data_IF_772169068057
#
_entry.id   IF_772169068057
#
_cell.length_a   1.000
_cell.length_b   1.000
_cell.length_c   1.000
_cell.angle_alpha   90.00
_cell.angle_beta   90.00
_cell.angle_gamma   90.00
#
_symmetry.space_group_name_H-M   'P 1'
#
loop_
_entity.id
_entity.type
_entity.pdbx_description
1 polymer ?
#
# COMPACT_ATOMS: atom_id res chain seq x y z
N UNK A 1 28.59 16.12 -9.86
CA UNK A 1 27.58 16.98 -10.00
C UNK A 1 26.41 16.13 -9.05
N UNK A 2 25.85 16.14 -8.20
CA UNK A 2 25.25 15.30 -7.27
C UNK A 2 23.65 15.28 -7.55
N UNK A 3 22.74 14.89 -8.16
CA UNK A 3 21.98 14.79 -8.64
C UNK A 3 20.52 15.36 -7.40
N UNK A 4 20.17 16.88 -7.37
CA UNK A 4 18.94 16.54 -5.93
C UNK A 4 18.26 15.88 -6.26
N UNK A 5 17.80 14.38 -4.98
CA UNK A 5 16.97 13.77 -4.98
C UNK A 5 15.99 14.44 -4.24
N UNK A 6 15.01 13.92 -5.02
CA UNK A 6 13.47 14.63 -4.92
C UNK A 6 13.04 14.44 -3.62
N UNK A 7 12.60 15.32 -2.60
CA UNK A 7 12.11 14.75 -1.29
C UNK A 7 11.27 14.23 -1.44
N UNK A 8 11.06 13.21 -0.65
CA UNK A 8 10.11 12.23 -0.34
C UNK A 8 8.55 12.69 -0.28
N UNK A 9 8.63 13.56 0.09
CA UNK A 9 7.38 14.57 0.02
C UNK A 9 6.80 14.97 -0.88
N UNK A 10 7.72 15.36 -2.18
CA UNK A 10 6.90 15.40 -3.56
C UNK A 10 6.40 14.55 -4.11
N UNK A 11 6.31 13.13 -3.86
CA UNK A 11 5.40 12.51 -4.30
C UNK A 11 4.29 12.22 -3.78
N UNK A 12 3.32 12.24 -5.05
CA UNK A 12 1.32 12.23 -4.69
C UNK A 12 1.49 11.34 -4.38
N UNK A 13 0.24 11.30 -3.06
CA UNK A 13 -0.19 9.75 -2.12
C UNK A 13 -0.68 8.95 -2.97
N UNK A 14 -1.09 9.34 -3.72
CA UNK A 14 -1.82 8.23 -5.19
C UNK A 14 -0.93 7.76 -5.79
N UNK A 15 0.39 7.98 -6.11
CA UNK A 15 1.61 7.77 -7.09
C UNK A 15 1.62 5.96 -6.97
N UNK A 16 0.93 5.03 -6.02
CA UNK A 16 1.24 3.88 -6.20
C UNK A 16 -0.05 3.38 -6.85
N UNK A 17 -0.91 4.08 -6.73
CA UNK A 17 -2.32 3.68 -7.24
C UNK A 17 -2.59 3.89 -8.52
N UNK A 18 -1.82 5.09 -9.22
CA UNK A 18 -1.80 5.46 -10.64
C UNK A 18 -0.67 4.35 -11.34
N UNK A 19 -1.84 4.10 -12.48
CA UNK A 19 -1.79 2.82 -13.43
C UNK A 19 -1.69 3.74 -14.71
N UNK A 20 -0.54 3.28 -15.42
CA UNK A 20 -0.29 4.09 -16.64
C UNK A 20 -1.89 3.40 -17.69
N UNK A 21 -2.33 5.00 -17.70
CA UNK A 21 -4.21 5.05 -18.26
C UNK A 21 -3.99 3.78 -19.57
N UNK A 22 -2.73 4.06 -20.51
CA UNK A 22 -3.16 3.90 -21.82
C UNK A 22 -1.99 2.82 -22.30
N UNK A 23 -1.97 1.66 -21.26
CA UNK A 23 -1.69 0.76 -21.80
C UNK A 23 -1.96 -0.49 -22.81
N UNK A 24 -2.17 -0.42 -24.02
CA UNK A 24 -2.49 -0.76 -24.87
C UNK A 24 -2.60 -2.44 -26.00
N UNK A 25 -2.81 -2.82 -26.83
CA UNK A 25 -2.85 -3.72 -27.90
C UNK A 25 -1.15 -3.29 -28.10
N UNK A 26 -1.02 -2.25 -28.98
CA UNK A 26 0.41 -2.01 -29.41
C UNK A 26 1.59 -1.75 -28.28
N UNK A 27 1.60 -1.77 -27.12
CA UNK A 27 2.70 -1.38 -26.00
C UNK A 27 2.49 -3.15 -25.73
N UNK A 28 1.71 -3.73 -25.36
CA UNK A 28 1.47 -5.42 -25.55
C UNK A 28 2.88 -5.99 -26.68
N UNK A 29 2.41 -5.84 -27.87
CA UNK A 29 3.36 -6.10 -28.83
C UNK A 29 5.18 -5.63 -28.89
N UNK A 30 5.06 -4.27 -28.26
CA UNK A 30 6.56 -3.92 -28.45
C UNK A 30 7.14 -4.34 -26.85
N UNK A 31 6.02 -4.71 -25.93
CA UNK A 31 7.00 -5.43 -24.88
C UNK A 31 7.37 -7.04 -25.36
N UNK A 32 6.12 -7.92 -25.80
CA UNK A 32 6.52 -9.10 -26.43
C UNK A 32 8.13 -9.40 -27.15
N UNK A 33 8.01 -8.04 -28.36
CA UNK A 33 9.12 -7.97 -29.26
C UNK A 33 10.25 -7.88 -28.10
N UNK A 34 10.38 -6.41 -27.54
CA UNK A 34 11.63 -6.29 -26.25
C UNK A 34 11.94 -7.70 -25.63
N UNK A 35 11.00 -8.85 -24.74
CA UNK A 35 11.06 -9.67 -24.11
C UNK A 35 12.05 -10.59 -24.92
N UNK A 36 11.38 -11.08 -26.44
CA UNK A 36 12.13 -11.77 -27.18
C UNK A 36 13.03 -11.72 -27.50
N UNK A 37 13.52 -10.17 -27.97
CA UNK A 37 14.92 -10.00 -28.18
C UNK A 37 16.09 -9.51 -26.78
N UNK A 38 15.68 -9.33 -25.68
CA UNK A 38 16.16 -9.91 -24.90
C UNK A 38 16.89 -10.95 -24.41
N UNK A 39 16.07 -11.74 -24.79
CA UNK A 39 15.79 -13.81 -24.48
C UNK A 39 16.93 -14.03 -25.83
N UNK A 40 17.05 -13.59 -26.79
CA UNK A 40 17.75 -13.86 -27.95
C UNK A 40 18.98 -13.37 -27.73
N UNK A 41 19.34 -12.21 -26.88
CA UNK A 41 20.47 -11.66 -26.87
C UNK A 41 21.19 -12.50 -25.70
N UNK A 42 20.53 -12.95 -24.56
CA UNK A 42 20.53 -13.49 -23.53
C UNK A 42 21.50 -15.32 -24.01
N UNK A 43 20.75 -15.89 -25.10
CA UNK A 43 20.91 -16.67 -24.98
C UNK A 43 22.29 -17.37 -26.14
N UNK A 44 22.34 -16.15 -27.39
CA UNK A 44 23.55 -16.17 -28.27
C UNK A 44 24.87 -15.91 -27.65
N UNK A 45 24.40 -14.89 -25.90
CA UNK A 45 25.85 -14.59 -25.48
C UNK A 45 26.50 -15.53 -24.46
N UNK A 46 27.68 -16.25 -24.10
CA UNK A 46 28.40 -16.70 -23.21
C UNK A 46 27.82 -15.72 -21.67
N UNK A 47 26.83 -16.84 -20.59
CA UNK A 47 27.26 -16.14 -19.14
C UNK A 47 28.04 -15.43 -18.48
N UNK A 48 29.43 -15.49 -19.05
CA UNK A 48 30.81 -14.59 -18.68
C UNK A 48 30.69 -13.48 -19.18
N UNK A 49 29.79 -13.23 -20.65
CA UNK A 49 29.88 -11.90 -21.25
C UNK A 49 28.51 -11.12 -21.25
N UNK A 50 27.86 -12.06 -20.48
CA UNK A 50 26.47 -11.38 -20.11
C UNK A 50 26.54 -9.88 -19.59
N UNK A 51 27.30 -9.08 -18.77
CA UNK A 51 27.77 -7.91 -18.12
C UNK A 51 28.02 -6.86 -19.40
N UNK A 52 28.27 -7.72 -20.43
CA UNK A 52 29.29 -6.67 -20.99
C UNK A 52 27.96 -6.40 -22.58
N UNK A 53 26.86 -6.59 -21.80
CA UNK A 53 25.90 -6.78 -23.47
C UNK A 53 25.48 -5.68 -23.05
N UNK A 54 24.88 -4.73 -24.02
CA UNK A 54 24.57 -3.19 -24.13
C UNK A 54 22.51 -3.52 -23.91
N UNK A 55 22.36 -3.75 -22.60
CA UNK A 55 21.13 -4.01 -22.47
C UNK A 55 20.30 -2.73 -22.44
N UNK A 56 20.62 -1.55 -23.26
CA UNK A 56 19.79 -0.20 -23.30
C UNK A 56 19.31 -0.10 -24.55
N UNK A 57 20.27 -0.78 -25.22
CA UNK A 57 20.26 -0.71 -26.53
C UNK A 57 18.83 -1.78 -27.02
N UNK A 58 18.75 -2.90 -26.15
CA UNK A 58 17.68 -4.00 -26.70
C UNK A 58 16.35 -3.15 -25.94
N UNK A 59 16.67 -2.65 -24.56
CA UNK A 59 15.45 -2.35 -23.75
C UNK A 59 14.91 -1.04 -24.45
N UNK A 60 15.18 -0.27 -24.96
CA UNK A 60 14.45 1.44 -25.57
C UNK A 60 13.72 0.61 -26.65
N UNK A 61 12.59 1.02 -26.73
CA UNK A 61 11.26 1.39 -27.91
C UNK A 61 11.91 1.67 -29.16
N UNK A 62 12.09 0.21 -29.83
CA UNK A 62 12.28 1.05 -31.43
C UNK A 62 10.78 1.03 -31.96
N UNK A 63 10.69 2.54 -32.87
CA UNK A 63 9.17 2.39 -33.06
C UNK A 63 9.78 1.17 -34.64
N UNK A 64 9.12 -0.09 -34.05
CA UNK A 64 8.65 -1.32 -34.80
C UNK A 64 7.43 -1.51 -35.15
N UNK A 65 6.89 -1.59 -36.12
CA UNK A 65 5.99 -2.13 -37.03
C UNK A 65 5.83 -3.51 -36.59
N UNK A 66 5.11 -3.85 -35.74
CA UNK A 66 5.06 -5.13 -34.94
C UNK A 66 4.28 -6.03 -36.20
N UNK A 67 4.84 -7.11 -36.59
CA UNK A 67 4.26 -7.95 -37.51
C UNK A 67 2.91 -8.71 -37.25
N UNK A 68 2.06 -9.02 -38.34
CA UNK A 68 0.92 -9.27 -37.52
C UNK A 68 0.66 -10.96 -37.43
N UNK A 69 1.62 -11.78 -37.50
CA UNK A 69 1.92 -13.05 -37.04
C UNK A 69 2.08 -13.17 -35.17
N UNK A 70 1.97 -12.33 -34.41
CA UNK A 70 1.84 -11.98 -33.09
C UNK A 70 0.91 -11.85 -32.42
N UNK A 71 -0.46 -11.75 -33.47
CA UNK A 71 -1.65 -10.45 -33.11
C UNK A 71 -1.97 -11.55 -31.68
N UNK A 72 -2.19 -12.80 -31.83
CA UNK A 72 -2.94 -13.81 -30.86
C UNK A 72 -2.45 -14.05 -29.47
N UNK A 73 -0.94 -14.05 -29.60
CA UNK A 73 0.43 -13.59 -28.15
C UNK A 73 -0.27 -12.66 -27.78
N UNK A 74 -0.27 -11.18 -28.48
CA UNK A 74 -0.39 -10.24 -28.05
C UNK A 74 -1.32 -9.65 -27.14
N UNK A 75 -2.57 -10.51 -27.68
CA UNK A 75 -3.82 -10.25 -26.85
C UNK A 75 -3.97 -11.19 -25.79
N UNK A 76 -2.83 -12.41 -25.78
CA UNK A 76 -2.88 -12.86 -24.44
C UNK A 76 -1.88 -12.42 -23.49
N UNK A 77 -1.27 -11.88 -24.00
CA UNK A 77 0.05 -10.94 -22.93
C UNK A 77 -0.49 -9.65 -22.88
N UNK A 78 -1.45 -8.90 -23.25
CA UNK A 78 -2.11 -8.08 -22.94
C UNK A 78 -3.36 -7.78 -21.76
N UNK A 79 -3.84 -9.31 -21.89
CA UNK A 79 -4.89 -9.89 -20.80
C UNK A 79 -4.22 -10.54 -19.07
N UNK A 80 -2.77 -10.96 -19.75
CA UNK A 80 -2.05 -11.35 -18.81
C UNK A 80 -1.59 -9.93 -17.82
N UNK A 81 -1.46 -9.14 -18.38
CA UNK A 81 -0.61 -7.62 -17.50
C UNK A 81 -1.43 -6.76 -17.14
N UNK A 82 -2.60 -6.72 -17.78
CA UNK A 82 -3.25 -5.58 -17.82
C UNK A 82 -3.87 -5.36 -16.24
N UNK A 83 -3.96 -4.46 -15.55
CA UNK A 83 -3.99 -4.57 -14.11
C UNK A 83 -3.40 -4.95 -13.03
N UNK A 84 -2.16 -6.06 -13.29
CA UNK A 84 -1.48 -6.58 -12.93
C UNK A 84 -0.40 -6.19 -12.05
N UNK A 85 0.48 -5.09 -13.53
CA UNK A 85 1.80 -4.16 -13.27
C UNK A 85 0.94 -2.93 -13.60
N UNK A 86 1.62 -1.68 -12.40
CA UNK A 86 1.16 -0.46 -12.77
C UNK A 86 2.21 0.23 -14.08
N UNK A 87 2.96 -0.13 -14.41
CA UNK A 87 3.39 -0.01 -15.76
C UNK A 87 4.32 -1.30 -16.55
N UNK A 88 3.62 -1.73 -17.75
CA UNK A 88 3.91 -2.76 -17.90
C UNK A 88 5.14 -2.78 -19.19
N UNK A 89 5.32 -1.70 -19.54
CA UNK A 89 6.65 -1.55 -20.04
C UNK A 89 7.78 -1.41 -19.27
N UNK A 90 7.92 -1.30 -18.35
CA UNK A 90 8.83 -1.39 -17.29
C UNK A 90 9.27 -2.92 -16.80
N UNK A 91 8.50 -3.98 -17.00
CA UNK A 91 8.83 -5.29 -16.77
C UNK A 91 10.43 -5.68 -17.43
N UNK A 92 10.71 -5.28 -18.67
CA UNK A 92 12.35 -5.63 -19.18
C UNK A 92 13.21 -4.63 -18.70
N UNK A 93 13.10 -3.23 -17.88
CA UNK A 93 14.11 -2.42 -17.74
C UNK A 93 14.56 -3.49 -15.83
N UNK A 94 12.99 -3.80 -15.03
CA UNK A 94 13.39 -3.53 -13.43
C UNK A 94 13.99 -5.36 -13.47
N UNK A 95 13.83 -6.27 -14.82
CA UNK A 95 13.97 -7.44 -15.20
C UNK A 95 15.84 -7.12 -14.76
N UNK A 96 16.25 -6.15 -15.88
CA UNK A 96 17.31 -5.98 -16.34
C UNK A 96 18.48 -5.63 -15.54
N UNK A 97 17.99 -4.39 -14.39
CA UNK A 97 18.55 -4.34 -13.08
C UNK A 97 18.54 -5.19 -12.03
N UNK A 98 17.66 -6.64 -11.54
CA UNK A 98 17.78 -7.22 -10.82
C UNK A 98 18.57 -8.34 -11.50
N UNK A 99 18.81 -8.55 -13.09
CA UNK A 99 19.56 -9.75 -13.33
C UNK A 99 21.36 -9.18 -13.05
N UNK A 100 21.02 -7.96 -13.66
CA UNK A 100 22.80 -7.30 -13.65
C UNK A 100 22.97 -7.23 -12.18
N UNK A 101 22.14 -6.76 -11.46
CA UNK A 101 22.67 -7.25 -9.95
C UNK A 101 23.10 -8.73 -9.21
N UNK A 102 22.13 -10.01 -9.87
CA UNK A 102 22.43 -11.40 -9.56
C UNK A 102 23.38 -11.87 -9.90
N UNK A 103 24.14 -11.22 -11.51
CA UNK A 103 25.27 -11.64 -12.43
C UNK A 103 26.65 -11.36 -11.45
N UNK A 104 26.30 -10.46 -10.40
CA UNK A 104 27.65 -9.93 -9.52
C UNK A 104 27.45 -10.21 -8.09
N UNK A 105 26.65 -11.23 -7.78
CA UNK A 105 26.02 -11.86 -6.30
C UNK A 105 25.75 -11.08 -5.22
N UNK A 106 24.62 -9.76 -6.06
CA UNK A 106 23.89 -8.43 -4.94
C UNK A 106 22.66 -8.38 -5.18
N UNK A 107 21.90 -8.75 -3.95
CA UNK A 107 20.32 -8.58 -3.77
C UNK A 107 19.74 -6.90 -4.57
N UNK A 108 18.74 -7.44 -5.62
CA UNK A 108 18.60 -5.97 -6.11
C UNK A 108 17.53 -5.27 -5.23
N UNK A 109 17.88 -4.13 -5.37
CA UNK A 109 16.69 -3.37 -3.87
C UNK A 109 15.76 -2.88 -5.14
N UNK A 110 14.77 -2.57 -5.07
CA UNK A 110 13.56 -1.65 -6.19
C UNK A 110 13.92 -0.70 -5.38
N UNK A 111 14.60 0.32 -6.14
CA UNK A 111 14.81 1.86 -6.28
C UNK A 111 13.41 2.68 -6.68
N UNK A 112 12.71 3.01 -6.11
CA UNK A 112 11.32 3.64 -6.42
C UNK A 112 12.35 5.37 -6.90
N UNK A 113 12.08 4.98 -8.39
CA UNK A 113 12.66 6.49 -9.13
C UNK A 113 11.65 6.78 -9.37
N UNK A 114 10.77 8.19 -8.92
CA UNK A 114 9.64 9.05 -9.22
C UNK A 114 10.42 9.70 -10.43
N UNK A 115 10.21 9.44 -11.44
CA UNK A 115 11.29 10.05 -12.57
C UNK A 115 9.99 10.45 -13.70
N UNK A 116 9.22 9.83 -13.40
CA UNK A 116 7.49 11.05 -13.89
C UNK A 116 6.88 10.64 -13.11
N UNK A 117 6.12 11.67 -12.47
CA UNK A 117 4.84 11.49 -11.03
C UNK A 117 3.75 11.06 -11.63
N UNK A 118 3.47 11.51 -12.93
CA UNK A 118 2.00 11.33 -13.78
C UNK A 118 1.99 10.18 -14.15
N UNK A 119 3.68 9.26 -14.67
CA UNK A 119 3.32 7.96 -15.03
C UNK A 119 3.24 6.81 -14.31
N UNK A 120 2.99 7.28 -13.41
CA UNK A 120 2.34 6.21 -11.78
C UNK A 120 3.98 5.06 -11.59
N UNK A 121 3.67 4.50 -10.96
CA UNK A 121 5.19 3.99 -9.99
C UNK A 121 5.65 3.18 -11.30
N UNK A 122 6.88 2.85 -11.35
CA UNK A 122 7.74 1.84 -12.02
C UNK A 122 7.87 0.94 -11.41
N UNK A 123 7.59 -0.02 -12.25
CA UNK A 123 7.35 -1.72 -12.36
C UNK A 123 8.33 -2.36 -11.43
N UNK A 124 8.40 -2.67 -10.02
CA UNK A 124 9.01 -3.36 -9.21
C UNK A 124 9.35 -5.04 -10.29
N UNK A 125 10.84 -5.30 -9.34
CA UNK A 125 11.69 -6.90 -10.02
C UNK A 125 10.35 -7.61 -9.23
N UNK A 126 10.13 -7.31 -8.40
CA UNK A 126 9.20 -8.77 -7.33
C UNK A 126 7.83 -9.05 -8.50
N UNK A 127 7.49 -7.83 -9.24
CA UNK A 127 6.49 -8.05 -10.03
C UNK A 127 6.47 -8.11 -11.56
N UNK A 128 8.09 -7.79 -12.01
CA UNK A 128 8.29 -8.46 -13.25
C UNK A 128 8.48 -9.83 -12.90
N UNK A 129 9.03 -9.88 -12.00
CA UNK A 129 9.53 -11.97 -11.95
C UNK A 129 8.14 -12.39 -11.56
N UNK A 130 6.96 -12.10 -11.37
CA UNK A 130 5.80 -12.78 -10.78
C UNK A 130 5.55 -12.75 -12.66
N UNK A 131 5.47 -12.03 -12.83
CA UNK A 131 4.65 -12.07 -14.87
C UNK A 131 5.44 -13.10 -15.64
N UNK A 132 6.89 -12.93 -15.31
CA UNK A 132 7.68 -12.95 -16.67
C UNK A 132 7.17 -15.05 -16.73
N UNK A 133 7.10 -15.26 -15.50
CA UNK A 133 6.40 -17.38 -15.96
C UNK A 133 5.51 -16.90 -16.27
N UNK A 134 4.37 -16.45 -16.33
CA UNK A 134 3.39 -16.16 -17.29
C UNK A 134 3.69 -15.97 -18.81
N UNK A 135 4.62 -14.93 -19.17
CA UNK A 135 4.81 -14.60 -20.15
C UNK A 135 6.27 -15.44 -20.73
N UNK A 136 6.79 -16.22 -20.39
CA UNK A 136 7.62 -17.59 -20.81
C UNK A 136 6.71 -18.25 -21.64
N UNK A 137 5.63 -19.13 -20.52
CA UNK A 137 5.01 -19.54 -21.40
C UNK A 137 4.13 -19.18 -22.78
N UNK A 138 3.90 -18.29 -23.18
CA UNK A 138 2.98 -17.92 -24.09
C UNK A 138 3.96 -17.48 -25.16
N UNK A 139 5.12 -16.87 -24.94
CA UNK A 139 6.21 -15.93 -25.66
C UNK A 139 7.51 -17.22 -26.26
N UNK A 140 7.57 -18.19 -25.54
CA UNK A 140 8.89 -19.13 -25.54
C UNK A 140 9.92 -19.25 -25.20
N UNK A 141 10.15 -17.49 -24.32
CA UNK A 141 11.07 -17.37 -23.74
C UNK A 141 11.51 -17.85 -21.94
N UNK A 142 13.28 -17.66 -21.82
CA UNK A 142 13.60 -18.19 -20.79
C UNK A 142 14.09 -17.30 -19.80
N UNK A 143 13.26 -16.37 -19.70
CA UNK A 143 14.30 -15.24 -19.08
C UNK A 143 14.35 -15.35 -17.48
N UNK A 144 13.17 -15.86 -16.90
CA UNK A 144 12.80 -16.48 -15.33
C UNK A 144 14.31 -17.57 -15.14
N UNK A 145 14.33 -18.49 -16.12
CA UNK A 145 14.68 -19.38 -15.66
C UNK A 145 16.41 -19.31 -15.62
N UNK A 146 16.56 -18.25 -16.61
CA UNK A 146 18.32 -17.72 -16.97
C UNK A 146 17.95 -16.62 -15.44
N UNK A 147 17.42 -16.09 -14.92
CA UNK A 147 17.88 -15.09 -13.76
C UNK A 147 17.85 -16.23 -12.95
N UNK A 148 17.07 -17.26 -12.59
CA UNK A 148 17.44 -18.12 -11.32
C UNK A 148 18.57 -18.75 -11.48
N UNK A 149 19.44 -18.97 -12.45
CA UNK A 149 20.46 -19.67 -12.45
C UNK A 149 21.81 -18.52 -11.87
N UNK A 150 21.33 -17.63 -12.81
CA UNK A 150 22.51 -16.15 -12.72
C UNK A 150 22.23 -16.00 -10.66
N UNK A 151 21.02 -15.85 -10.23
CA UNK A 151 21.03 -15.76 -8.82
C UNK A 151 21.08 -16.92 -7.87
N UNK A 152 21.55 -17.92 -8.34
CA UNK A 152 21.93 -18.85 -7.74
C UNK A 152 23.45 -19.09 -8.02
N UNK A 153 23.86 -18.77 -8.79
CA UNK A 153 25.51 -18.83 -8.94
C UNK A 153 25.93 -17.65 -8.18
N UNK A 154 25.33 -16.29 -8.24
CA UNK A 154 25.85 -15.23 -7.43
C UNK A 154 25.68 -15.56 -5.52
N UNK A 155 24.80 -16.51 -5.36
CA UNK A 155 24.74 -16.48 -3.81
C UNK A 155 25.71 -17.50 -3.41
N UNK A 156 26.14 -18.71 -4.17
CA UNK A 156 27.28 -19.27 -4.11
C UNK A 156 28.19 -19.66 -3.83
N UNK A 157 28.61 -18.31 -2.35
CA UNK A 157 29.90 -18.77 -1.67
C UNK A 157 29.18 -19.27 -0.49
N UNK A 158 28.61 -20.64 -0.65
CA UNK A 158 28.44 -21.83 0.15
C UNK A 158 27.90 -22.91 0.01
N UNK A 159 28.48 -23.53 0.20
CA UNK A 159 28.53 -25.10 -0.12
C UNK A 159 27.69 -26.21 -1.16
N UNK A 160 28.00 -26.95 -1.65
CA UNK A 160 27.38 -27.69 -2.66
C UNK A 160 26.01 -28.71 -2.11
N UNK A 161 25.57 -28.59 -1.13
CA UNK A 161 24.46 -29.51 -0.48
C UNK A 161 23.29 -28.83 -0.70
N UNK A 162 22.92 -27.68 -0.84
CA UNK A 162 21.89 -26.90 -0.77
C UNK A 162 20.69 -27.17 -2.54
N UNK A 163 21.44 -28.15 -3.64
CA UNK A 163 20.60 -28.19 -4.67
C UNK A 163 19.23 -28.45 -5.22
N UNK A 164 18.29 -28.80 -4.16
CA UNK A 164 17.38 -30.30 -4.28
C UNK A 164 16.31 -29.14 -3.94
N UNK A 165 16.13 -27.80 -3.53
CA UNK A 165 14.82 -26.97 -3.21
C UNK A 165 14.97 -25.59 -4.32
N UNK A 166 14.61 -25.88 -5.52
CA UNK A 166 14.57 -23.99 -6.46
C UNK A 166 13.66 -23.20 -5.84
N UNK A 167 12.87 -23.87 -4.79
CA UNK A 167 11.60 -23.03 -4.05
C UNK A 167 12.32 -22.38 -3.18
N UNK A 168 13.53 -21.92 -2.63
CA UNK A 168 13.97 -21.41 -1.22
C UNK A 168 15.38 -20.13 -1.71
N UNK A 169 15.65 -20.16 -2.75
CA UNK A 169 16.42 -19.89 -3.57
C UNK A 169 16.89 -17.85 -3.41
N UNK A 170 16.40 -17.47 -1.84
CA UNK A 170 16.90 -16.25 -1.66
C UNK A 170 17.49 -16.81 0.10
N UNK A 171 18.85 -16.71 0.08
CA UNK A 171 19.06 -16.88 1.46
C UNK A 171 18.53 -15.68 2.47
N UNK A 172 17.85 -16.06 3.31
CA UNK A 172 16.59 -15.58 3.54
C UNK A 172 17.80 -14.26 4.64
N UNK A 173 17.75 -13.17 4.26
CA UNK A 173 18.51 -12.04 4.85
C UNK A 173 18.52 -12.68 6.28
N UNK A 174 19.72 -13.29 6.73
CA UNK A 174 20.07 -13.69 7.79
C UNK A 174 19.21 -12.95 9.21
N UNK A 175 19.32 -12.15 8.95
CA UNK A 175 18.03 -10.87 10.13
C UNK A 175 16.55 -12.21 9.82
N UNK A 176 15.84 -12.46 8.51
CA UNK A 176 14.83 -13.11 8.64
C UNK A 176 14.64 -14.33 9.22
N UNK A 177 16.04 -14.88 9.87
CA UNK A 177 15.91 -16.08 10.47
C UNK A 177 16.07 -15.62 12.05
N UNK A 178 15.84 -14.79 12.31
CA UNK A 178 15.99 -14.57 14.19
C UNK A 178 14.41 -14.71 13.98
N UNK A 179 14.24 -14.87 15.43
CA UNK A 179 12.80 -14.54 15.86
C UNK A 179 11.74 -13.25 15.46
N UNK A 180 10.54 -12.85 15.56
CA UNK A 180 10.12 -11.80 14.89
C UNK A 180 10.26 -10.88 16.38
N UNK A 181 10.54 -11.55 17.43
CA UNK A 181 10.72 -10.92 18.73
C UNK A 181 11.96 -9.92 19.10
N UNK A 182 13.00 -10.86 18.27
CA UNK A 182 14.54 -10.09 18.21
C UNK A 182 14.30 -8.71 17.39
N UNK A 183 13.57 -9.10 16.22
CA UNK A 183 13.66 -8.39 14.89
C UNK A 183 13.04 -7.32 15.10
N UNK A 184 12.32 -7.20 15.96
CA UNK A 184 11.62 -5.92 16.60
C UNK A 184 12.08 -5.40 17.57
N UNK A 185 12.64 -6.50 18.58
CA UNK A 185 13.58 -5.37 19.50
C UNK A 185 14.83 -4.78 18.70
N UNK A 186 15.20 -5.03 17.52
CA UNK A 186 16.61 -4.29 16.83
C UNK A 186 16.26 -3.18 16.25
N UNK A 187 14.22 -2.36 16.19
CA UNK A 187 14.20 -1.50 15.63
C UNK A 187 13.22 -1.09 16.63
N UNK A 188 13.06 -1.48 17.58
CA UNK A 188 12.24 -0.71 19.21
C UNK A 188 12.74 0.79 19.53
N UNK A 189 13.61 1.19 18.75
CA UNK A 189 14.11 2.46 19.87
C UNK A 189 13.64 3.49 18.52
N UNK A 190 13.70 2.60 17.38
CA UNK A 190 12.80 3.25 16.20
C UNK A 190 11.72 3.36 15.92
N UNK A 191 11.07 2.57 16.67
CA UNK A 191 9.47 1.88 16.60
C UNK A 191 8.81 2.48 18.14
N UNK A 192 8.76 3.54 18.19
CA UNK A 192 7.64 4.14 19.49
C UNK A 192 6.30 3.80 19.20
N UNK A 193 6.19 3.27 20.33
CA UNK A 193 5.13 2.10 20.60
C UNK A 193 3.72 3.18 21.34
N UNK A 194 3.11 3.95 20.68
CA UNK A 194 2.26 4.54 21.71
C UNK A 194 1.28 3.48 22.48
N UNK A 195 0.52 3.81 23.38
CA UNK A 195 -0.81 3.28 23.70
C UNK A 195 -2.00 3.56 22.91
N UNK A 196 -2.32 4.73 22.46
CA UNK A 196 -3.20 5.25 21.38
C UNK A 196 -2.35 5.66 20.19
N UNK A 197 -3.16 5.69 19.16
CA UNK A 197 -2.69 5.89 17.75
C UNK A 197 -3.66 7.39 17.82
N UNK A 198 -3.09 8.53 18.22
CA UNK A 198 -4.05 9.49 17.92
C UNK A 198 -3.67 10.05 16.30
N UNK A 199 -4.55 10.21 15.56
CA UNK A 199 -5.01 10.46 13.91
C UNK A 199 -5.43 12.16 14.09
N UNK A 200 -4.60 12.92 13.86
CA UNK A 200 -4.71 14.53 13.90
C UNK A 200 -5.09 14.74 12.14
N UNK A 201 -5.60 15.63 11.52
CA UNK A 201 -6.04 16.50 10.37
C UNK A 201 -4.36 16.63 9.68
N UNK A 202 -3.41 16.70 10.35
CA UNK A 202 -1.89 17.28 9.79
C UNK A 202 -1.53 16.08 9.36
N UNK A 203 -2.08 14.96 9.58
CA UNK A 203 -1.49 13.68 9.62
C UNK A 203 -1.39 12.60 11.03
N UNK A 204 -0.87 11.10 10.64
CA UNK A 204 -0.15 10.23 11.71
C UNK A 204 0.81 10.96 12.38
N UNK A 205 1.05 11.15 13.66
CA UNK A 205 2.00 11.72 14.70
C UNK A 205 3.17 11.04 13.82
N UNK A 206 3.98 12.37 13.45
CA UNK A 206 5.65 12.08 12.71
C UNK A 206 5.59 10.53 12.04
N UNK A 207 4.90 10.38 11.29
CA UNK A 207 5.07 8.87 10.66
C UNK A 207 6.44 8.52 10.22
N UNK A 208 7.15 7.59 11.00
CA UNK A 208 8.08 7.28 11.02
C UNK A 208 8.48 6.56 9.38
N UNK A 209 9.05 7.26 8.66
CA UNK A 209 9.63 7.13 7.34
C UNK A 209 10.50 6.19 7.54
N UNK A 210 10.22 4.97 8.00
CA UNK A 210 11.33 3.93 8.40
C UNK A 210 11.33 2.94 6.75
N UNK A 211 13.02 3.10 6.58
CA UNK A 211 13.19 2.51 5.57
C UNK A 211 13.54 0.90 5.78
N UNK A 212 12.76 0.71 6.64
CA UNK A 212 12.98 -0.72 7.15
C UNK A 212 11.66 -1.37 6.39
N UNK A 213 10.61 -0.97 6.37
CA UNK A 213 9.22 -1.65 5.82
C UNK A 213 9.28 -1.64 4.46
N UNK A 214 10.51 -1.24 3.83
CA UNK A 214 10.46 -1.37 1.86
C UNK A 214 11.69 -2.50 2.09
N UNK A 215 11.95 -3.30 3.26
CA UNK A 215 13.00 -4.23 2.88
C UNK A 215 12.14 -5.56 2.17
N UNK A 216 11.07 -6.07 3.17
CA UNK A 216 10.50 -7.17 2.75
C UNK A 216 8.62 -6.95 3.40
N UNK A 217 8.13 -7.98 2.76
CA UNK A 217 6.46 -7.78 3.15
C UNK A 217 6.66 -8.56 4.63
N UNK A 218 7.57 -9.56 4.88
CA UNK A 218 7.64 -10.48 5.78
C UNK A 218 7.73 -9.14 7.68
N UNK A 219 8.77 -8.30 7.35
CA UNK A 219 9.17 -7.59 7.98
C UNK A 219 7.73 -5.86 8.11
N UNK A 220 7.97 -5.65 6.55
CA UNK A 220 6.69 -4.82 6.50
C UNK A 220 5.19 -5.21 7.49
N UNK A 221 5.12 -6.70 7.22
CA UNK A 221 4.05 -7.50 7.94
C UNK A 221 4.29 -7.50 9.95
N UNK A 222 5.21 -7.62 10.09
CA UNK A 222 5.51 -7.79 11.50
C UNK A 222 5.63 -6.44 12.62
N UNK A 223 6.19 -5.21 11.63
CA UNK A 223 6.06 -4.05 12.15
C UNK A 223 4.76 -3.31 12.36
N UNK A 224 3.97 -3.75 11.02
CA UNK A 224 2.74 -3.31 11.39
C UNK A 224 1.68 -3.88 12.00
N UNK A 225 1.88 -4.97 12.50
CA UNK A 225 1.27 -6.07 13.67
C UNK A 225 1.71 -5.30 14.85
N UNK A 226 2.81 -5.01 14.99
CA UNK A 226 3.83 -4.44 15.99
C UNK A 226 2.91 -3.42 16.76
N UNK A 227 2.94 -2.80 15.79
CA UNK A 227 2.82 -1.18 15.84
C UNK A 227 1.11 -1.00 16.32
N UNK A 228 0.46 -2.05 15.53
CA UNK A 228 -1.14 -1.70 15.44
C UNK A 228 -2.10 -2.71 16.43
N UNK A 229 -1.30 -3.56 16.24
CA UNK A 229 -1.90 -4.90 17.10
C UNK A 229 -2.14 -4.51 18.86
N UNK A 230 -3.71 -4.72 19.49
CA UNK A 230 -3.74 -4.32 20.76
C UNK A 230 -3.74 -3.14 21.03
N UNK A 231 -3.86 -1.98 19.72
CA UNK A 231 -3.62 -0.29 20.26
C UNK A 231 -4.97 0.21 20.10
N UNK A 232 -5.91 0.81 21.16
CA UNK A 232 -6.59 1.99 20.62
C UNK A 232 -6.47 2.95 19.43
N UNK A 233 -7.54 3.06 18.97
CA UNK A 233 -7.44 3.89 17.63
C UNK A 233 -8.38 5.29 18.37
N UNK A 234 -7.74 6.28 18.68
CA UNK A 234 -8.30 7.55 19.26
C UNK A 234 -8.68 8.31 17.87
N UNK A 235 -10.09 8.62 17.50
CA UNK A 235 -10.56 9.49 17.00
C UNK A 235 -11.12 10.95 17.72
N UNK A 236 -11.07 12.14 17.70
CA UNK A 236 -11.05 13.02 18.00
C UNK A 236 -11.83 14.24 17.20
N UNK A 237 -13.10 13.95 17.67
CA UNK A 237 -14.26 14.62 17.21
C UNK A 237 -14.56 16.45 17.71
N UNK A 238 -13.48 17.11 16.95
CA UNK A 238 -13.89 18.44 17.23
C UNK A 238 -14.55 19.15 16.47
N UNK A 239 -15.70 19.35 17.40
CA UNK A 239 -16.72 20.38 16.27
C UNK A 239 -16.58 21.96 16.83
N UNK A 240 -15.69 22.56 15.93
CA UNK A 240 -15.81 23.88 15.96
C UNK A 240 -17.16 24.18 15.51
N UNK A 241 -17.75 25.06 16.37
CA UNK A 241 -19.62 25.60 15.81
C UNK A 241 -20.03 25.57 14.57
N UNK A 242 -21.11 24.42 14.63
CA UNK A 242 -22.00 24.51 13.96
C UNK A 242 -21.50 23.43 11.99
N UNK A 243 -22.38 23.00 11.44
CA UNK A 243 -21.98 21.93 10.27
C UNK A 243 -20.31 21.37 9.90
N UNK A 244 -19.28 21.63 10.88
CA UNK A 244 -18.05 21.16 10.79
C UNK A 244 -17.97 19.37 11.20
N UNK A 245 -19.02 19.27 12.09
CA UNK A 245 -18.93 18.10 12.58
C UNK A 245 -19.32 16.73 11.77
N UNK A 246 -20.28 17.07 10.57
CA UNK A 246 -20.32 16.16 9.64
C UNK A 246 -19.25 15.65 8.22
N UNK A 247 -18.45 17.54 8.10
CA UNK A 247 -17.53 17.84 7.20
C UNK A 247 -16.35 16.73 8.10
N UNK A 248 -16.40 16.91 9.53
CA UNK A 248 -14.97 16.14 10.02
C UNK A 248 -15.07 14.66 10.40
N UNK A 249 -16.40 14.16 10.58
CA UNK A 249 -16.75 13.21 10.34
C UNK A 249 -16.59 12.59 9.41
N UNK A 250 -16.58 12.95 8.02
CA UNK A 250 -16.37 12.93 6.92
C UNK A 250 -15.11 12.75 6.22
N UNK A 251 -14.47 13.38 6.31
CA UNK A 251 -12.52 13.73 6.54
C UNK A 251 -12.15 12.75 7.29
N UNK A 252 -12.44 12.07 8.42
CA UNK A 252 -11.71 11.13 9.56
C UNK A 252 -12.31 9.65 8.57
N UNK A 253 -13.65 9.52 8.18
CA UNK A 253 -13.91 8.30 7.00
C UNK A 253 -13.01 8.36 5.89
N UNK A 254 -12.72 9.62 5.04
CA UNK A 254 -11.97 9.37 4.02
C UNK A 254 -10.56 9.65 4.56
N UNK A 255 -10.12 10.21 5.52
CA UNK A 255 -8.76 9.70 6.51
C UNK A 255 -8.30 8.36 6.78
N UNK A 256 -9.34 7.52 7.00
CA UNK A 256 -9.24 5.75 7.60
C UNK A 256 -9.17 5.25 5.95
N UNK A 257 -9.42 5.93 5.12
CA UNK A 257 -9.70 5.17 3.70
C UNK A 257 -8.46 5.10 3.01
N UNK A 258 -8.13 6.43 3.30
CA UNK A 258 -6.47 7.30 2.89
C UNK A 258 -5.49 7.13 3.30
N UNK A 259 -5.40 6.98 4.30
CA UNK A 259 -3.96 6.97 5.36
C UNK A 259 -3.76 5.68 6.00
N UNK A 260 -4.83 5.19 6.19
CA UNK A 260 -4.73 3.55 7.30
C UNK A 260 -4.56 2.19 5.91
N UNK A 261 -3.47 1.34 5.87
CA UNK A 261 -3.61 0.55 4.75
C UNK A 261 -4.69 -0.18 5.65
N UNK A 262 -5.46 -1.25 4.62
CA UNK A 262 -6.11 -1.99 4.79
C UNK A 262 -5.58 -3.36 6.12
N UNK A 263 -4.69 -3.29 5.96
CA UNK A 263 -3.84 -4.41 6.28
C UNK A 263 -3.59 -3.81 8.12
N UNK A 264 -3.80 -2.68 8.06
CA UNK A 264 -3.75 -1.89 9.69
C UNK A 264 -5.28 -2.38 10.24
N UNK A 265 -6.11 -2.37 9.53
CA UNK A 265 -7.85 -1.89 9.72
C UNK A 265 -8.24 -3.29 10.62
N UNK A 266 -7.44 -4.64 10.32
CA UNK A 266 -7.69 -5.56 11.26
C UNK A 266 -6.69 -5.56 12.41
N UNK A 267 -6.33 -5.17 12.18
CA UNK A 267 -5.18 -5.11 13.56
C UNK A 267 -5.54 -4.55 14.86
N UNK A 268 -7.01 -3.10 14.09
CA UNK A 268 -7.27 -2.20 14.94
C UNK A 268 -8.78 -2.79 16.21
N UNK A 269 -8.35 -2.99 17.57
CA UNK A 269 -9.90 -4.13 18.08
C UNK A 269 -10.28 -2.96 19.01
N UNK A 270 -9.66 -2.19 19.14
CA UNK A 270 -10.38 -0.76 20.05
C UNK A 270 -10.10 0.28 19.50
N UNK A 271 -11.37 1.21 20.00
CA UNK A 271 -11.81 2.23 19.27
C UNK A 271 -12.13 3.53 20.46
N UNK A 272 -11.27 4.45 20.96
CA UNK A 272 -11.77 5.87 21.16
C UNK A 272 -12.46 6.82 20.78
N UNK A 273 -13.57 7.28 20.64
CA UNK A 273 -14.31 8.40 20.38
C UNK A 273 -14.27 9.23 21.04
N UNK A 274 -13.28 10.16 20.63
CA UNK A 274 -13.51 11.43 21.92
C UNK A 274 -14.65 12.98 21.38
N UNK A 275 -15.82 13.00 21.44
CA UNK A 275 -16.19 13.78 20.47
C UNK A 275 -16.44 14.99 21.74
N UNK A 276 -15.98 16.16 21.25
CA UNK A 276 -15.65 17.68 21.70
C UNK A 276 -16.27 18.56 21.33
N UNK A 277 -17.99 18.81 21.99
CA UNK A 277 -18.65 19.74 21.44
C UNK A 277 -19.27 20.96 21.85
N UNK A 278 -19.42 22.34 21.69
CA UNK A 278 -19.28 23.21 22.48
C UNK A 278 -21.11 23.34 21.73
N UNK A 279 -21.64 23.07 21.07
CA UNK A 279 -23.03 23.26 19.95
C UNK A 279 -23.47 21.80 19.54
N UNK A 280 -24.94 21.58 20.05
CA UNK A 280 -25.61 20.63 19.89
C UNK A 280 -25.57 20.68 18.17
N UNK A 281 -25.13 20.34 17.22
CA UNK A 281 -25.61 20.17 15.62
C UNK A 281 -25.52 19.29 15.06
N UNK A 282 -24.91 17.69 16.15
CA UNK A 282 -25.30 16.21 15.53
C UNK A 282 -26.44 15.92 15.49
N UNK A 283 -27.52 16.52 16.09
CA UNK A 283 -29.13 16.30 15.97
C UNK A 283 -30.09 17.09 14.58
N UNK A 284 -30.65 16.07 14.38
CA UNK A 284 -31.48 16.94 12.65
C UNK A 284 -32.08 17.73 13.14
N UNK A 285 -32.58 18.67 13.99
CA UNK A 285 -33.15 19.94 14.07
C UNK A 285 -33.06 20.85 13.14
N UNK A 286 -31.74 20.81 12.89
CA UNK A 286 -31.55 21.79 11.38
C UNK A 286 -31.88 20.93 10.11
N UNK A 287 -32.18 20.06 10.13
CA UNK A 287 -33.04 19.29 9.05
C UNK A 287 -33.72 20.58 8.41
N UNK A 288 -34.31 21.18 8.89
CA UNK A 288 -35.72 22.53 8.23
C UNK A 288 -34.81 23.49 7.40
N UNK A 289 -34.39 23.90 8.17
CA UNK A 289 -33.44 25.28 8.05
C UNK A 289 -32.17 24.86 6.59
N UNK A 290 -31.35 24.41 6.14
CA UNK A 290 -30.72 23.65 5.08
C UNK A 290 -31.29 23.24 3.99
N UNK A 291 -32.30 22.89 3.36
CA UNK A 291 -32.91 22.71 2.27
C UNK A 291 -32.70 23.36 1.53
N UNK A 292 -32.10 24.61 1.85
CA UNK A 292 -32.11 25.69 0.10
C UNK A 292 -30.64 25.66 -0.36
N UNK A 293 -29.61 24.99 0.11
CA UNK A 293 -28.34 24.99 -0.51
C UNK A 293 -27.93 23.41 -1.18
N UNK A 294 -27.93 23.56 -2.23
CA UNK A 294 -27.89 22.26 -2.95
C UNK A 294 -26.04 21.56 -2.91
N UNK A 295 -25.19 22.16 -2.60
CA UNK A 295 -24.11 21.51 -2.78
C UNK A 295 -22.79 21.04 -2.48
N UNK A 296 -23.29 20.61 -0.95
CA UNK A 296 -22.34 19.67 -0.66
C UNK A 296 -23.33 18.34 0.01
N UNK A 297 -23.74 17.38 -0.64
CA UNK A 297 -24.67 16.47 0.12
C UNK A 297 -23.31 15.79 0.99
N UNK A 298 -23.25 16.29 1.91
CA UNK A 298 -22.69 15.30 2.88
C UNK A 298 -23.62 13.90 3.82
N UNK A 299 -23.13 12.89 3.58
CA UNK A 299 -23.61 11.76 4.17
C UNK A 299 -24.23 11.76 5.66
N UNK A 300 -25.48 11.22 6.02
CA UNK A 300 -25.60 11.75 7.21
C UNK A 300 -24.64 11.21 8.35
N UNK A 301 -24.44 11.62 9.12
CA UNK A 301 -23.64 11.40 10.67
C UNK A 301 -23.37 9.86 11.08
N UNK A 302 -24.87 9.24 10.96
CA UNK A 302 -24.62 8.12 10.98
C UNK A 302 -24.19 7.15 10.53
N UNK A 303 -24.43 7.12 9.22
CA UNK A 303 -24.02 6.50 7.68
C UNK A 303 -21.84 6.89 8.06
N UNK A 304 -21.90 7.44 8.31
CA UNK A 304 -20.26 7.69 8.27
C UNK A 304 -19.80 6.93 10.03
N UNK A 305 -20.25 7.20 11.11
CA UNK A 305 -19.77 6.35 11.74
C UNK A 305 -19.96 4.77 11.34
N UNK A 306 -20.91 4.34 10.95
CA UNK A 306 -21.14 2.76 10.31
C UNK A 306 -20.49 2.47 9.37
N UNK A 307 -20.44 3.49 8.19
CA UNK A 307 -18.91 3.12 7.56
C UNK A 307 -17.61 3.15 7.80
N UNK A 308 -17.39 4.01 9.44
CA UNK A 308 -15.86 3.94 9.64
C UNK A 308 -15.43 2.91 10.50
N UNK A 309 -16.81 2.16 11.25
CA UNK A 309 -16.94 0.90 11.49
C UNK A 309 -16.82 -0.21 11.38
N UNK A 310 -17.30 -0.21 9.70
CA UNK A 310 -16.89 -0.89 8.77
C UNK A 310 -16.03 -1.12 7.97
N UNK A 311 -14.70 -0.33 8.55
CA UNK A 311 -13.86 -0.06 7.61
C UNK A 311 -12.62 -1.13 8.65
N UNK A 312 -13.08 -1.23 9.76
CA UNK A 312 -12.45 -2.02 11.05
C UNK A 312 -13.55 -3.01 11.40
N UNK A 313 -13.07 -4.41 10.93
CA UNK A 313 -13.86 -5.92 10.87
C UNK A 313 -13.17 -6.45 12.43
N UNK A 314 -12.54 -6.25 13.00
CA UNK A 314 -11.69 -7.06 13.53
C UNK A 314 -12.40 -6.00 15.22
N UNK A 315 -13.18 -4.98 15.18
CA UNK A 315 -13.44 -4.21 15.93
C UNK A 315 -13.98 -5.14 17.45
N UNK A 316 -13.47 -4.81 18.40
CA UNK A 316 -14.40 -5.61 19.51
C UNK A 316 -14.93 -4.26 20.28
N UNK A 317 -14.17 -3.39 20.44
CA UNK A 317 -14.54 -2.39 22.14
C UNK A 317 -15.22 -1.07 21.43
N UNK A 318 -15.77 -0.09 21.48
CA UNK A 318 -16.31 1.29 21.08
C UNK A 318 -16.11 1.91 22.55
N UNK A 319 -15.12 2.81 23.15
CA UNK A 319 -15.12 3.95 24.17
C UNK A 319 -15.90 4.94 23.07
N UNK A 320 -16.78 5.63 23.82
CA UNK A 320 -16.84 6.94 23.90
C UNK A 320 -16.94 7.67 24.43
N UNK A 321 -15.90 8.92 24.43
CA UNK A 321 -16.33 10.17 25.66
C UNK A 321 -16.47 11.22 24.88
N UNK A 322 -17.58 11.33 26.22
CA UNK A 322 -18.30 12.82 25.72
C UNK A 322 -18.02 13.89 26.59
N UNK A 323 -17.15 15.00 25.40
CA UNK A 323 -16.75 16.20 26.21
C UNK A 323 -17.64 17.16 26.07
N UNK A 324 -18.29 17.31 27.34
CA UNK A 324 -19.16 18.48 26.98
C UNK A 324 -19.12 19.69 28.46
N UNK A 325 -18.74 20.55 28.09
CA UNK A 325 -18.58 21.84 28.83
C UNK A 325 -20.09 22.10 28.94
N UNK A 326 -20.88 22.77 30.00
CA UNK A 326 -22.24 22.74 30.21
C UNK A 326 -23.76 22.15 30.34
N UNK A 327 -24.41 22.70 31.18
CA UNK A 327 -25.79 22.50 31.82
C UNK A 327 -26.60 22.09 30.96
N UNK A 328 -26.89 22.37 29.69
CA UNK A 328 -27.94 22.24 29.05
C UNK A 328 -27.76 20.70 27.81
N UNK A 329 -27.19 20.03 28.56
CA UNK A 329 -26.75 18.51 28.01
C UNK A 329 -28.11 17.74 28.14
N UNK A 330 -28.77 18.01 28.99
CA UNK A 330 -30.10 16.23 28.91
C UNK A 330 -30.74 15.81 27.34
N UNK A 331 -30.69 16.72 26.97
CA UNK A 331 -31.77 16.98 25.20
C UNK A 331 -30.93 16.46 24.15
N UNK A 332 -29.90 16.29 23.83
CA UNK A 332 -28.19 16.27 23.83
C UNK A 332 -27.76 14.69 23.80
N UNK A 333 -27.65 14.39 25.24
CA UNK A 333 -27.49 13.20 25.62
C UNK A 333 -28.57 11.89 25.15
N UNK A 334 -29.33 12.53 25.88
CA UNK A 334 -30.71 11.60 24.67
C UNK A 334 -30.58 11.11 23.92
N UNK A 335 -30.55 12.09 22.77
CA UNK A 335 -30.26 11.87 21.38
C UNK A 335 -29.04 11.10 20.87
N UNK A 336 -27.22 11.29 21.61
CA UNK A 336 -26.76 10.69 21.21
C UNK A 336 -26.58 9.13 21.82
N UNK A 337 -27.08 9.08 22.77
CA UNK A 337 -27.53 7.77 23.60
C UNK A 337 -28.15 6.66 22.81
N UNK A 338 -29.40 7.65 21.89
CA UNK A 338 -30.25 7.00 21.07
C UNK A 338 -29.43 6.32 19.88
N UNK A 339 -28.65 7.30 19.34
CA UNK A 339 -27.73 6.99 18.39
C UNK A 339 -27.15 6.01 18.40
N UNK A 340 -26.49 6.05 19.61
CA UNK A 340 -24.91 5.18 19.92
C UNK A 340 -25.77 3.60 20.22
N UNK A 341 -26.83 3.90 20.67
CA UNK A 341 -27.90 2.21 21.04
C UNK A 341 -28.19 1.84 19.43
N UNK A 342 -28.73 2.94 18.50
CA UNK A 342 -29.10 2.83 17.58
C UNK A 342 -28.40 1.97 16.67
N UNK A 343 -26.40 2.06 17.08
CA UNK A 343 -25.82 1.41 16.12
C UNK A 343 -25.50 -0.24 16.73
N UNK A 344 -25.02 -0.01 18.41
CA UNK A 344 -24.83 -0.79 19.22
C UNK A 344 -25.31 -2.21 19.02
N UNK A 345 -26.84 -2.15 18.30
CA UNK A 345 -28.15 -2.82 17.79
C UNK A 345 -27.60 -3.35 16.58
N UNK A 346 -26.74 -2.65 16.01
CA UNK A 346 -26.31 -3.46 14.67
C UNK A 346 -25.13 -3.86 14.60
N UNK A 347 -24.14 -3.96 15.53
CA UNK A 347 -22.72 -4.44 16.05
C UNK A 347 -22.71 -5.41 16.85
N UNK A 348 -21.76 -5.99 16.77
CA UNK A 348 -21.39 -7.18 17.56
C UNK A 348 -19.76 -6.57 18.41
N UNK A 349 -20.14 -5.23 19.01
CA UNK A 349 -19.15 -4.55 19.63
C UNK A 349 -19.38 -4.14 20.74
N UNK A 350 -18.73 -4.24 21.81
CA UNK A 350 -19.00 -3.52 23.46
C UNK A 350 -19.07 -2.16 23.17
N UNK A 351 -19.27 -1.48 23.74
CA UNK A 351 -19.58 -0.11 24.02
C UNK A 351 -19.94 0.68 25.24
N UNK A 352 -18.66 1.14 25.65
CA UNK A 352 -18.48 1.54 26.99
C UNK A 352 -18.48 3.71 26.54
N UNK A 353 -18.99 3.99 27.23
CA UNK A 353 -19.89 5.09 26.97
C UNK A 353 -19.12 6.03 28.50
N UNK A 354 -18.35 7.09 28.04
CA UNK A 354 -17.72 7.56 29.89
C UNK A 354 -17.45 9.31 29.59
N UNK A 355 -17.84 10.47 30.60
CA UNK A 355 -17.38 11.52 30.65
C UNK A 355 -18.58 12.24 31.12
N UNK A 356 -19.25 11.49 32.35
CA UNK A 356 -20.49 12.34 32.76
C UNK A 356 -20.13 12.34 34.47
N UNK A 357 -20.66 13.38 34.61
CA UNK A 357 -20.27 13.54 36.10
C UNK A 357 -22.16 13.12 36.76
N UNK A 358 -22.57 11.55 36.46
CA UNK A 358 -23.72 10.84 37.56
C UNK A 358 -23.33 9.53 37.83
#
# INVERSE_FOLDING_TARGET
MLGSRNRSSSIPRDYQKRRCPDFSLLDAGELLDTLKALDRALDTTPVAQHKDIDYNAIVRPRNRQTKAEDEALRIQLFNHIKGRVPQPLGIPIAFVEAYKSALVGQCFVNETKADNLFDGRACMCSESLRCLSGIENMAGTHLQKRFDVAYAKGTSHGSKKHRKLIGRIVKLFPFLRLPAEIRLQIYGYHLQRHRRLCYTLEGIYQGVSLPILRVCCQINNEVIKYLFENRTLNLEAHAPRGDIGRRFLHEQKQMLLTYIPPSVHVCITRLDLSIEGNDIGLTGAFREKMRTKPDHAYDNADNIILDTLALLPNLETVQVQLNYPWQKGHLARERILNFIQGISHSTKVDWEISGWDD
#
